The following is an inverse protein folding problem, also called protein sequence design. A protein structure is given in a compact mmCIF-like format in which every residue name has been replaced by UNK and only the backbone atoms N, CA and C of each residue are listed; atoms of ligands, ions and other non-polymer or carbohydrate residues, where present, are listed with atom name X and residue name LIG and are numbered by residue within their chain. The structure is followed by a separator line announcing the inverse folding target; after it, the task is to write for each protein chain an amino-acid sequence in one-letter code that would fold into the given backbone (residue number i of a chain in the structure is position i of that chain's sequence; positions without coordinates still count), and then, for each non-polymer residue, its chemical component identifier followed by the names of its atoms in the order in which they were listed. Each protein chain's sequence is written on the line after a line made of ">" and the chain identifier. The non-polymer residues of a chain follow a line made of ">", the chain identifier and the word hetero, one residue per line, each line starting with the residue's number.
data_IF_774260697779
#
_entry.id   IF_774260697779
#
_cell.length_a   1.000
_cell.length_b   1.000
_cell.length_c   1.000
_cell.angle_alpha   90.00
_cell.angle_beta   90.00
_cell.angle_gamma   90.00
#
_symmetry.space_group_name_H-M   'P 1'
#
loop_
_entity.id
_entity.type
_entity.pdbx_description
1 polymer ?
#
# COMPACT_ATOMS: atom_id res chain seq x y z
N UNK A 1 -3.89 -5.21 9.16
CA UNK A 1 -4.17 -6.54 9.33
C UNK A 1 -2.82 -7.28 8.71
N UNK A 2 -2.11 -6.91 7.43
CA UNK A 2 -1.12 -7.18 6.64
C UNK A 2 0.44 -7.50 7.84
N UNK A 3 0.61 -6.16 8.51
CA UNK A 3 1.72 -6.22 9.27
C UNK A 3 1.38 -7.56 10.29
N UNK A 4 0.36 -7.33 11.09
CA UNK A 4 0.18 -8.81 12.46
C UNK A 4 0.27 -9.98 11.37
N UNK A 5 -0.01 -9.92 10.35
CA UNK A 5 0.10 -11.32 9.68
C UNK A 5 1.69 -11.76 9.05
N UNK A 6 2.11 -10.74 9.13
CA UNK A 6 3.87 -11.03 8.64
C UNK A 6 4.20 -11.25 10.21
N UNK A 7 3.86 -10.25 11.38
CA UNK A 7 5.06 -10.98 12.23
C UNK A 7 4.34 -11.94 13.28
N UNK A 8 3.19 -12.47 12.41
CA UNK A 8 2.72 -13.81 13.19
C UNK A 8 3.63 -14.92 12.36
N UNK A 9 4.33 -14.76 11.46
CA UNK A 9 5.46 -15.78 10.83
C UNK A 9 5.33 -16.08 9.32
N UNK A 10 3.83 -15.59 8.93
CA UNK A 10 3.53 -15.75 7.37
C UNK A 10 4.42 -15.52 6.38
N UNK A 11 4.66 -16.68 5.56
CA UNK A 11 5.39 -17.07 4.44
C UNK A 11 4.76 -16.37 3.12
N UNK A 12 3.63 -16.36 3.03
CA UNK A 12 2.65 -16.02 1.44
C UNK A 12 1.49 -15.39 2.28
N UNK A 13 0.91 -14.54 1.17
CA UNK A 13 -0.48 -13.66 1.72
C UNK A 13 -1.46 -14.47 0.31
N UNK A 14 -2.36 -14.43 1.18
CA UNK A 14 -3.41 -14.87 0.60
C UNK A 14 -4.58 -13.93 0.19
N UNK A 15 -5.13 -13.56 -0.65
CA UNK A 15 -6.37 -12.64 -0.99
C UNK A 15 -6.90 -12.78 -1.43
N UNK A 16 -8.31 -13.21 -0.86
CA UNK A 16 -9.95 -13.75 -1.45
C UNK A 16 -10.67 -12.07 -1.16
N UNK A 17 -10.95 -12.08 -2.81
CA UNK A 17 -11.96 -10.59 -2.86
C UNK A 17 -13.04 -10.56 -3.96
N UNK A 18 -13.96 -9.92 -3.72
CA UNK A 18 -14.83 -9.50 -4.77
C UNK A 18 -14.60 -8.60 -5.51
N UNK A 19 -14.64 -8.64 -6.38
CA UNK A 19 -14.42 -7.32 -7.33
C UNK A 19 -15.29 -7.05 -8.19
N UNK A 20 -16.03 -7.64 -8.46
CA UNK A 20 -17.85 -7.87 -9.48
C UNK A 20 -18.56 -6.83 -9.63
N UNK A 21 -18.68 -5.84 -8.76
CA UNK A 21 -18.88 -4.29 -8.63
C UNK A 21 -18.57 -3.42 -9.13
N UNK A 22 -17.54 -3.39 -9.55
CA UNK A 22 -16.92 -2.31 -10.12
C UNK A 22 -17.24 -2.59 -11.98
N UNK A 23 -17.18 -3.83 -12.52
CA UNK A 23 -17.64 -4.14 -13.81
C UNK A 23 -16.33 -3.16 -15.15
N UNK A 24 -15.78 -2.81 -14.50
CA UNK A 24 -14.54 -1.51 -14.85
C UNK A 24 -13.12 -2.17 -14.84
N UNK A 25 -12.30 -2.42 -16.25
CA UNK A 25 -11.35 -2.86 -15.80
C UNK A 25 -10.12 -2.16 -15.28
N UNK A 26 -10.34 -0.41 -15.29
CA UNK A 26 -9.84 0.48 -14.46
C UNK A 26 -9.73 0.37 -13.04
N UNK A 27 -10.47 -0.37 -12.66
CA UNK A 27 -10.87 -0.29 -11.14
C UNK A 27 -10.23 -1.74 -10.71
N UNK A 28 -10.16 -2.52 -11.36
CA UNK A 28 -9.70 -4.11 -11.25
C UNK A 28 -8.09 -3.53 -11.44
N UNK A 29 -7.48 -3.55 -11.87
CA UNK A 29 -5.96 -3.17 -11.84
C UNK A 29 -5.95 -1.98 -10.67
N UNK A 30 -6.83 -1.28 -10.64
CA UNK A 30 -6.05 -0.13 -8.87
C UNK A 30 -5.98 -0.96 -7.93
N UNK A 31 -7.16 -2.31 -8.13
CA UNK A 31 -7.08 -2.95 -6.70
C UNK A 31 -5.94 -4.17 -7.06
N UNK A 32 -5.60 -4.34 -8.12
CA UNK A 32 -4.26 -5.06 -8.35
C UNK A 32 -2.94 -4.22 -7.70
N UNK A 33 -2.95 -3.38 -8.07
CA UNK A 33 -2.02 -2.60 -7.59
C UNK A 33 -1.94 -2.32 -5.98
N UNK A 34 -2.56 -2.17 -5.54
CA UNK A 34 -2.95 -2.01 -4.12
C UNK A 34 -2.48 -3.83 -3.42
N UNK A 35 -2.79 -4.63 -3.69
CA UNK A 35 -2.35 -5.86 -3.54
C UNK A 35 -1.11 -5.98 -4.00
N UNK A 36 -0.30 -5.18 -5.17
CA UNK A 36 1.40 -5.41 -5.44
C UNK A 36 1.80 -4.86 -4.50
N UNK A 37 1.60 -3.69 -3.98
CA UNK A 37 2.27 -2.59 -3.13
C UNK A 37 2.21 -3.75 -2.12
N UNK A 38 1.74 -4.43 -0.98
CA UNK A 38 1.51 -5.36 -0.14
C UNK A 38 2.61 -6.32 0.02
N UNK A 39 2.34 -6.48 -1.69
CA UNK A 39 3.95 -8.10 -1.25
C UNK A 39 4.81 -7.19 -1.32
N UNK A 40 5.37 -6.10 -2.25
CA UNK A 40 6.59 -5.08 -1.80
C UNK A 40 6.64 -4.87 -0.49
N UNK A 41 6.03 -4.25 0.24
CA UNK A 41 5.98 -3.73 0.99
C UNK A 41 6.59 -4.78 2.24
N UNK A 42 6.01 -6.29 2.06
CA UNK A 42 6.44 -6.77 3.02
C UNK A 42 7.34 -8.25 2.85
N UNK A 43 7.98 -7.95 1.24
CA UNK A 43 8.78 -8.71 0.41
C UNK A 43 8.35 -10.39 0.52
N UNK A 44 7.20 -10.27 0.47
CA UNK A 44 6.36 -11.88 0.77
C UNK A 44 5.62 -11.84 -0.81
N UNK A 45 5.41 -13.32 -1.01
CA UNK A 45 4.83 -13.30 -2.07
C UNK A 45 3.19 -13.49 -2.24
N UNK A 46 2.24 -12.81 -2.93
CA UNK A 46 0.99 -12.44 -2.95
C UNK A 46 0.09 -13.49 -4.04
N UNK A 47 -0.45 -14.22 -3.34
CA UNK A 47 -1.72 -15.14 -3.94
C UNK A 47 -3.03 -14.28 -4.02
N UNK A 48 -3.16 -13.73 -5.23
CA UNK A 48 -4.31 -12.94 -4.91
C UNK A 48 -5.41 -13.66 -6.02
N UNK A 49 -6.89 -14.16 -5.34
CA UNK A 49 -7.90 -14.83 -6.26
C UNK A 49 -9.31 -13.89 -6.15
N UNK A 50 -9.90 -13.46 -7.42
CA UNK A 50 -11.20 -12.89 -7.68
C UNK A 50 -12.01 -12.97 -8.62
N UNK A 51 -13.23 -12.84 -7.73
CA UNK A 51 -14.47 -13.01 -8.72
C UNK A 51 -14.16 -11.39 -9.32
N UNK A 52 -14.25 -11.56 -11.10
CA UNK A 52 -13.92 -10.67 -12.36
C UNK A 52 -12.97 -10.21 -12.31
N UNK A 53 -12.19 -9.69 -10.93
CA UNK A 53 -11.00 -9.02 -11.38
C UNK A 53 -9.34 -9.94 -11.84
N UNK A 54 -8.41 -9.02 -11.43
CA UNK A 54 -7.25 -9.41 -11.45
C UNK A 54 -6.64 -10.71 -10.88
N UNK A 55 -7.24 -12.21 -11.10
CA UNK A 55 -6.47 -13.29 -10.19
C UNK A 55 -5.14 -13.58 -10.54
N UNK A 56 -3.81 -13.60 -9.78
CA UNK A 56 -2.92 -13.08 -9.86
C UNK A 56 -1.68 -13.88 -8.80
N UNK A 57 -0.79 -14.27 -8.98
CA UNK A 57 0.62 -14.46 -8.23
C UNK A 57 1.29 -13.69 -8.44
N UNK A 58 2.08 -12.55 -7.60
CA UNK A 58 2.51 -11.36 -7.40
C UNK A 58 4.14 -11.95 -6.30
N UNK A 59 5.20 -11.67 -6.83
CA UNK A 59 6.46 -12.05 -6.27
C UNK A 59 6.76 -10.59 -5.10
N UNK A 60 7.64 -10.89 -4.46
CA UNK A 60 7.70 -10.05 -3.41
C UNK A 60 9.07 -8.67 -3.83
N UNK A 61 8.77 -8.57 -5.26
CA UNK A 61 9.75 -7.59 -5.70
C UNK A 61 8.08 -7.18 -6.92
N UNK A 62 7.30 -7.19 -6.60
CA UNK A 62 5.87 -6.66 -7.20
C UNK A 62 5.54 -6.90 -8.73
N UNK A 63 6.24 -8.04 -9.32
CA UNK A 63 6.35 -8.40 -10.36
C UNK A 63 4.80 -9.82 -10.40
N UNK A 64 4.42 -9.64 -11.28
CA UNK A 64 3.14 -10.47 -11.76
C UNK A 64 3.76 -11.82 -12.46
N UNK A 65 3.71 -12.89 -11.49
CA UNK A 65 4.34 -14.21 -12.30
C UNK A 65 3.57 -15.01 -12.80
N UNK A 66 2.24 -14.93 -12.86
CA UNK A 66 1.23 -15.32 -13.65
C UNK A 66 -0.08 -14.62 -12.76
N UNK A 67 -1.48 -14.83 -14.38
CA UNK A 67 -2.23 -14.14 -14.29
C UNK A 67 -3.40 -14.37 -15.57
N UNK A 68 -4.51 -14.39 -14.66
CA UNK A 68 -5.87 -14.82 -15.51
C UNK A 68 -6.16 -13.67 -16.78
N UNK A 69 -7.17 -13.42 -17.68
CA UNK A 69 -7.84 -12.60 -18.23
C UNK A 69 -8.58 -11.80 -17.27
N UNK A 70 -9.49 -10.70 -17.42
CA UNK A 70 -9.93 -10.38 -16.90
C UNK A 70 -11.58 -10.70 -17.35
N UNK A 71 -12.68 -10.68 -16.68
CA UNK A 71 -13.97 -11.25 -16.91
C UNK A 71 -14.48 -12.54 -17.66
N UNK A 72 -13.59 -13.21 -17.39
CA UNK A 72 -13.18 -14.60 -18.39
C UNK A 72 -13.36 -15.71 -17.20
N UNK A 73 -14.70 -17.10 -17.19
CA UNK A 73 -14.35 -18.32 -16.10
C UNK A 73 -13.05 -18.17 -16.46
N UNK A 74 -11.58 -19.35 -15.70
CA UNK A 74 -10.98 -19.70 -16.03
C UNK A 74 -10.40 -20.27 -14.77
N UNK A 75 -9.52 -20.86 -14.73
CA UNK A 75 -8.28 -21.43 -13.68
C UNK A 75 -6.72 -21.46 -13.90
N UNK A 76 -6.23 -20.83 -12.91
CA UNK A 76 -4.71 -21.10 -12.73
C UNK A 76 -4.21 -22.21 -12.32
N UNK A 77 -3.43 -23.06 -12.16
CA UNK A 77 -2.18 -23.53 -11.35
C UNK A 77 -0.78 -23.49 -11.71
N UNK A 78 -0.49 -23.46 -10.58
CA UNK A 78 0.94 -22.39 -10.59
C UNK A 78 1.54 -22.77 -9.28
N UNK A 79 2.73 -22.89 -9.84
CA UNK A 79 3.47 -23.06 -8.42
C UNK A 79 3.93 -21.94 -7.99
N UNK A 80 3.94 -21.51 -6.71
CA UNK A 80 4.22 -20.27 -5.56
C UNK A 80 5.71 -20.23 -5.52
N UNK A 81 6.34 -19.51 -5.72
CA UNK A 81 7.66 -19.26 -4.95
C UNK A 81 7.91 -18.26 -3.69
N UNK A 82 8.16 -19.14 -2.50
CA UNK A 82 8.05 -19.18 -0.93
C UNK A 82 9.74 -18.36 -1.24
N UNK A 83 9.17 -16.82 -0.56
CA UNK A 83 10.87 -16.57 -0.13
C UNK A 83 10.64 -16.59 1.62
N UNK A 84 12.22 -16.73 1.79
CA UNK A 84 12.64 -16.58 3.18
C UNK A 84 12.14 -15.33 3.18
N UNK A 85 11.45 -14.81 4.71
CA UNK A 85 11.02 -13.29 5.44
C UNK A 85 12.40 -12.24 5.12
N UNK A 86 12.02 -11.37 4.74
CA UNK A 86 13.04 -10.04 4.79
C UNK A 86 12.13 -8.91 5.52
N UNK A 87 13.02 -8.37 6.71
CA UNK A 87 12.64 -7.80 7.83
C UNK A 87 12.16 -6.02 6.55
N UNK A 88 11.37 -5.77 6.40
CA UNK A 88 11.16 -4.24 5.59
C UNK A 88 10.98 -2.98 6.64
N UNK A 89 11.06 -1.67 5.96
CA UNK A 89 10.88 -0.49 6.79
C UNK A 89 8.77 -1.01 7.30
N UNK A 90 8.63 -1.05 6.47
CA UNK A 90 7.26 -1.14 6.20
C UNK A 90 6.63 -2.65 7.34
N UNK A 91 7.29 -3.24 7.35
CA UNK A 91 6.83 -4.35 8.48
C UNK A 91 7.62 -4.39 10.01
N UNK A 92 7.98 -3.18 10.18
CA UNK A 92 8.94 -2.56 11.23
C UNK A 92 8.15 -1.29 11.70
N UNK A 93 7.89 -0.36 11.20
CA UNK A 93 6.90 1.08 11.47
C UNK A 93 5.50 1.10 10.91
N UNK A 94 5.32 0.18 10.15
CA UNK A 94 4.27 0.20 9.70
C UNK A 94 3.76 1.64 8.95
N UNK A 95 2.78 2.05 9.11
CA UNK A 95 1.89 3.26 8.44
C UNK A 95 2.94 4.56 9.07
N UNK A 96 4.46 4.37 9.05
CA UNK A 96 4.72 5.58 9.66
C UNK A 96 4.76 6.94 8.98
N UNK A 97 4.75 6.74 7.33
CA UNK A 97 5.26 8.42 6.52
C UNK A 97 4.01 9.21 7.04
N UNK A 98 2.30 8.93 7.10
CA UNK A 98 1.67 9.63 7.47
C UNK A 98 2.08 10.43 8.59
N UNK A 99 2.30 9.84 10.09
CA UNK A 99 2.41 10.21 11.04
C UNK A 99 3.65 11.41 11.01
N UNK A 100 4.87 11.17 10.09
CA UNK A 100 5.86 11.82 9.41
C UNK A 100 5.28 13.62 9.14
N UNK A 101 4.61 13.10 8.41
CA UNK A 101 3.56 14.37 7.15
C UNK A 101 2.80 15.23 8.08
N UNK A 102 1.95 14.45 8.58
CA UNK A 102 1.31 15.38 9.78
C UNK A 102 2.01 16.36 10.95
N UNK A 103 3.33 15.82 11.55
CA UNK A 103 4.16 16.41 12.40
C UNK A 103 4.82 17.41 11.53
N UNK A 104 4.83 17.45 10.15
CA UNK A 104 5.88 18.67 8.66
C UNK A 104 4.75 19.37 8.79
N UNK A 105 3.89 19.16 8.59
CA UNK A 105 2.36 20.10 8.14
C UNK A 105 2.57 20.65 10.03
N UNK A 106 1.74 20.63 10.68
CA UNK A 106 2.09 20.82 11.90
C UNK A 106 2.92 21.92 12.50
N UNK A 107 3.99 21.76 12.12
CA UNK A 107 5.36 22.53 11.99
C UNK A 107 5.19 23.74 11.21
N UNK A 108 5.14 23.41 10.20
CA UNK A 108 5.02 24.41 9.00
C UNK A 108 4.12 25.21 9.32
N UNK A 109 2.72 25.21 9.51
CA UNK A 109 1.53 26.26 10.21
C UNK A 109 2.31 26.51 11.19
N UNK A 110 2.55 26.38 12.39
CA UNK A 110 3.37 26.55 13.22
C UNK A 110 3.89 27.93 13.42
N UNK A 111 5.00 27.87 12.10
CA UNK A 111 6.05 28.90 11.70
C UNK A 111 5.10 29.70 10.79
N UNK A 112 4.65 29.11 9.62
CA UNK A 112 3.85 30.62 9.05
C UNK A 112 2.56 31.03 10.51
N UNK A 113 1.82 30.60 11.35
CA UNK A 113 1.73 31.75 12.32
C UNK A 113 2.55 32.64 13.14
N UNK A 114 3.51 32.16 13.02
CA UNK A 114 4.71 32.77 13.94
C UNK A 114 5.07 33.68 13.64
N UNK A 115 5.32 33.86 11.95
CA UNK A 115 5.71 34.82 10.94
C UNK A 115 4.41 35.96 10.81
N UNK A 116 3.34 35.76 10.69
CA UNK A 116 2.51 36.63 10.71
C UNK A 116 2.36 37.61 12.04
N UNK A 117 2.22 37.01 12.68
CA UNK A 117 2.32 37.82 14.03
C UNK A 117 3.77 38.46 14.35
N UNK A 118 4.95 38.25 13.75
CA UNK A 118 5.84 38.80 13.68
C UNK A 118 5.88 40.48 12.73
N UNK A 119 5.26 40.29 11.54
CA UNK A 119 4.86 40.97 10.43
C UNK A 119 4.51 42.18 10.80
N UNK A 120 2.77 41.68 11.70
CA UNK A 120 2.13 42.27 12.38
C UNK A 120 2.58 43.15 13.70
N UNK A 121 3.43 42.79 13.82
CA UNK A 121 3.88 43.69 15.31
C UNK A 121 4.89 44.48 15.03
N UNK A 122 6.39 44.66 13.82
CA UNK A 122 6.72 45.26 13.11
C UNK A 122 6.05 46.68 12.58
N UNK A 123 4.86 46.68 12.14
CA UNK A 123 3.99 47.86 11.49
C UNK A 123 3.56 48.67 12.58
N UNK A 124 3.31 48.09 14.00
CA UNK A 124 2.78 48.92 15.17
C UNK A 124 3.73 49.56 15.41
N UNK A 125 5.16 49.65 15.83
CA UNK A 125 6.45 50.38 16.04
C UNK A 125 7.05 51.40 15.48
N UNK A 126 6.53 51.44 14.39
CA UNK A 126 6.69 52.64 13.41
C UNK A 126 5.67 53.84 13.35
N UNK A 127 5.04 53.77 14.26
CA UNK A 127 3.66 54.89 14.45
C UNK A 127 4.03 55.60 16.02
#
# INVERSE_FOLDING_TARGET
>A
VFRGLFSAGTELFMNITNDSWSKTQSAEYQHLAVAAYRAIEFRTTLARCTNSGVTTVISPSGKVISSLPLFEPAHLSVSIPVYGRQVTVASQFGDWLPHVLIVLIAAFLFFCVKSKKFYCQSRFSVL
#
